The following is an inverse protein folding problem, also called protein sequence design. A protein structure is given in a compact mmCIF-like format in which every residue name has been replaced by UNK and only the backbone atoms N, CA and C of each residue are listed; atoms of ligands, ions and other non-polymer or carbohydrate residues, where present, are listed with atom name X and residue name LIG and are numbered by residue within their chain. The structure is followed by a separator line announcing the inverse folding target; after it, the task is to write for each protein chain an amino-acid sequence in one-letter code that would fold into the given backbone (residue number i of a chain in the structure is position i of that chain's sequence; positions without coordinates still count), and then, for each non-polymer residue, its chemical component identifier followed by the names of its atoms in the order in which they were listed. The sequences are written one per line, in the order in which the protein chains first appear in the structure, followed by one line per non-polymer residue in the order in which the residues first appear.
data_IF_311794903149
#
_entry.id   IF_311794903149
#
_cell.length_a   1.000
_cell.length_b   1.000
_cell.length_c   1.000
_cell.angle_alpha   90.00
_cell.angle_beta   90.00
_cell.angle_gamma   90.00
#
_symmetry.space_group_name_H-M   'P 1'
#
loop_
_entity.id
_entity.type
_entity.pdbx_description
1 polymer ?
#
# COMPACT_ATOMS: atom_id res chain seq x y z
N UNK A 1 -19.64 16.53 25.37
CA UNK A 1 -18.93 17.14 24.71
C UNK A 1 -19.14 15.95 23.66
N UNK A 2 -19.15 15.72 23.02
CA UNK A 2 -19.65 15.09 21.85
C UNK A 2 -17.92 14.24 21.20
N UNK A 3 -17.62 12.90 20.68
CA UNK A 3 -16.94 12.63 20.37
C UNK A 3 -15.91 13.01 19.37
N UNK A 4 -16.36 14.03 18.45
CA UNK A 4 -15.91 14.83 17.21
C UNK A 4 -15.08 15.46 18.19
N UNK A 5 -15.39 16.09 18.72
CA UNK A 5 -14.82 17.41 19.58
C UNK A 5 -13.45 16.86 20.12
N UNK A 6 -13.39 15.61 20.83
CA UNK A 6 -12.09 15.32 21.19
C UNK A 6 -11.56 14.65 20.40
N UNK A 7 -11.99 14.35 18.97
CA UNK A 7 -10.75 13.35 17.68
C UNK A 7 -10.10 14.39 17.15
N UNK A 8 -8.91 13.92 16.41
CA UNK A 8 -7.84 14.10 15.69
C UNK A 8 -8.34 15.30 14.38
N UNK A 9 -8.32 16.28 14.62
CA UNK A 9 -8.80 17.38 13.11
C UNK A 9 -8.73 16.67 11.91
N UNK A 10 -7.16 15.95 11.50
CA UNK A 10 -6.96 15.27 10.33
C UNK A 10 -7.48 14.07 10.23
N UNK A 11 -8.02 13.59 11.23
CA UNK A 11 -9.33 11.90 11.18
C UNK A 11 -10.43 12.71 10.78
N UNK A 12 -10.77 13.61 10.76
CA UNK A 12 -12.38 14.34 10.93
C UNK A 12 -12.29 14.23 9.32
N UNK A 13 -10.96 14.89 8.56
CA UNK A 13 -11.41 15.72 7.12
C UNK A 13 -10.87 14.47 6.50
N UNK A 14 -10.33 13.22 6.62
CA UNK A 14 -9.96 12.28 5.65
C UNK A 14 -11.40 11.65 4.89
N UNK A 15 -11.19 11.63 3.67
CA UNK A 15 -11.72 10.76 2.50
C UNK A 15 -12.39 9.83 3.20
N UNK A 16 -13.54 9.09 2.92
CA UNK A 16 -13.83 7.79 3.03
C UNK A 16 -13.46 7.08 1.86
N UNK A 17 -12.85 5.59 2.78
CA UNK A 17 -12.33 4.71 1.68
C UNK A 17 -13.46 3.79 1.05
N UNK A 18 -14.09 3.67 -0.15
CA UNK A 18 -14.82 3.03 -0.32
C UNK A 18 -14.45 1.97 -0.80
N UNK A 19 -14.63 0.54 -0.10
CA UNK A 19 -13.85 -0.19 -0.75
C UNK A 19 -14.87 -0.87 -1.71
N UNK A 20 -14.50 -1.99 -3.00
CA UNK A 20 -15.77 -2.87 -3.97
C UNK A 20 -16.29 -3.52 -2.83
N UNK A 21 -17.92 -3.06 -3.18
CA UNK A 21 -19.05 -4.35 -3.06
C UNK A 21 -18.53 -5.68 -2.79
N UNK A 22 -19.12 -6.06 -1.15
CA UNK A 22 -19.37 -8.36 -1.38
C UNK A 22 -20.23 -8.66 -2.23
N UNK A 23 -20.00 -9.63 -2.69
CA UNK A 23 -20.93 -10.17 -3.51
C UNK A 23 -21.98 -10.69 -3.47
N UNK A 24 -22.04 -10.66 -1.77
CA UNK A 24 -23.04 -11.01 -1.34
C UNK A 24 -24.59 -9.71 -0.51
N UNK A 25 -23.54 -8.60 -0.92
CA UNK A 25 -24.34 -7.31 -0.39
C UNK A 25 -25.10 -7.13 -2.39
N UNK A 26 -24.22 -6.76 -3.39
CA UNK A 26 -24.53 -6.72 -4.60
C UNK A 26 -25.59 -7.81 -4.59
N UNK A 27 -26.07 -9.31 -4.48
CA UNK A 27 -26.39 -10.09 -4.73
C UNK A 27 -27.79 -9.90 -4.22
N UNK A 28 -27.54 -9.54 -2.75
CA UNK A 28 -29.18 -9.21 -2.05
C UNK A 28 -29.79 -7.92 -2.62
N UNK A 29 -29.16 -6.60 -3.17
CA UNK A 29 -29.73 -5.43 -3.78
C UNK A 29 -30.36 -5.80 -4.88
N UNK A 30 -29.45 -6.32 -5.71
CA UNK A 30 -30.33 -6.76 -7.44
C UNK A 30 -31.08 -7.90 -7.25
N UNK A 31 -31.17 -9.10 -6.35
CA UNK A 31 -32.00 -10.33 -6.07
C UNK A 31 -31.38 -11.19 -7.01
N UNK A 32 -30.49 -11.42 -7.24
CA UNK A 32 -29.37 -12.22 -8.10
C UNK A 32 -28.64 -13.72 -7.05
N UNK A 33 -28.49 -14.53 -7.56
CA UNK A 33 -27.86 -15.99 -7.04
C UNK A 33 -26.06 -15.36 -6.66
N UNK A 34 -25.74 -15.68 -5.55
CA UNK A 34 -24.32 -15.07 -5.32
C UNK A 34 -23.12 -16.12 -5.96
N UNK A 35 -23.63 -17.03 -6.57
CA UNK A 35 -22.96 -17.78 -7.23
C UNK A 35 -22.56 -17.73 -8.71
N UNK A 36 -23.22 -17.07 -9.58
CA UNK A 36 -23.58 -16.37 -10.40
C UNK A 36 -22.87 -15.12 -11.12
N UNK A 37 -22.36 -14.59 -9.61
CA UNK A 37 -21.73 -13.20 -10.03
C UNK A 37 -20.33 -13.24 -10.05
N UNK A 38 -19.74 -12.52 -10.94
CA UNK A 38 -18.39 -12.66 -11.42
C UNK A 38 -17.45 -11.54 -10.56
N UNK A 39 -16.94 -11.12 -9.59
CA UNK A 39 -16.27 -9.82 -9.11
C UNK A 39 -15.43 -9.64 -9.62
N UNK A 40 -15.29 -8.47 -10.67
CA UNK A 40 -13.69 -8.37 -11.27
C UNK A 40 -13.31 -6.99 -10.40
N UNK A 41 -13.80 -6.52 -8.99
CA UNK A 41 -13.30 -5.75 -8.37
C UNK A 41 -12.39 -6.03 -7.23
N UNK A 42 -11.29 -5.31 -6.48
CA UNK A 42 -10.60 -5.68 -5.68
C UNK A 42 -9.46 -6.21 -6.20
N UNK A 43 -9.00 -6.37 -6.48
CA UNK A 43 -7.80 -7.40 -7.44
C UNK A 43 -7.38 -8.25 -7.20
N UNK A 44 -8.76 -9.14 -6.05
CA UNK A 44 -8.59 -10.69 -5.59
C UNK A 44 -8.21 -11.97 -6.24
N UNK A 45 -7.48 -12.51 -6.39
CA UNK A 45 -7.12 -13.86 -6.45
C UNK A 45 -7.83 -14.57 -7.12
N UNK A 46 -8.64 -14.67 -8.35
CA UNK A 46 -9.30 -15.64 -8.51
C UNK A 46 -9.14 -17.23 -8.61
N UNK A 47 -7.81 -17.70 -8.52
CA UNK A 47 -7.37 -19.05 -8.27
C UNK A 47 -7.33 -19.25 -7.08
N UNK A 48 -7.79 -18.79 -6.03
CA UNK A 48 -7.87 -19.05 -4.85
C UNK A 48 -6.62 -19.16 -3.90
N UNK A 49 -6.36 -19.69 -2.86
CA UNK A 49 -5.00 -19.83 -2.13
C UNK A 49 -4.42 -20.95 -2.36
N UNK A 50 -3.08 -20.76 -2.15
CA UNK A 50 -2.00 -22.23 -2.44
C UNK A 50 -2.92 -23.48 -1.03
N UNK A 51 -2.71 -24.56 -1.96
CA UNK A 51 -3.13 -25.40 -0.92
C UNK A 51 -1.94 -25.98 -0.02
N UNK A 52 -0.56 -25.56 0.05
CA UNK A 52 0.08 -25.75 1.02
C UNK A 52 -0.29 -24.87 1.71
N UNK A 53 -0.48 -23.51 1.33
CA UNK A 53 -0.87 -22.19 2.44
C UNK A 53 -1.30 -22.86 3.33
N UNK A 54 -3.28 -23.39 2.36
CA UNK A 54 -4.24 -23.54 3.48
C UNK A 54 -3.94 -24.89 4.39
N UNK A 55 -2.82 -26.07 4.22
CA UNK A 55 -2.68 -26.83 4.75
C UNK A 55 -1.80 -26.85 6.31
N UNK A 56 -1.00 -25.58 6.05
CA UNK A 56 0.12 -24.93 6.97
C UNK A 56 -0.98 -24.09 7.95
N UNK A 57 -1.81 -23.60 7.55
CA UNK A 57 -2.71 -22.43 8.47
C UNK A 57 -3.70 -23.53 9.10
N UNK A 58 -4.44 -24.45 8.85
CA UNK A 58 -4.92 -25.43 9.19
C UNK A 58 -3.95 -26.37 10.76
N UNK A 59 -2.95 -26.73 10.28
CA UNK A 59 -1.70 -26.93 11.13
C UNK A 59 -1.54 -26.21 12.36
N UNK A 60 -1.85 -24.75 11.83
CA UNK A 60 -1.00 -23.54 12.87
C UNK A 60 -2.19 -22.95 13.88
N UNK A 61 -3.12 -23.62 13.61
CA UNK A 61 -4.77 -23.60 14.02
C UNK A 61 -5.12 -24.45 15.55
N UNK A 62 -4.12 -25.36 15.66
CA UNK A 62 -3.83 -26.41 16.62
C UNK A 62 -3.07 -25.70 17.96
N UNK A 63 -2.20 -24.76 17.23
CA UNK A 63 -1.83 -23.78 18.84
C UNK A 63 -2.67 -22.19 18.81
N UNK A 64 -3.26 -22.02 18.27
CA UNK A 64 -4.24 -20.69 17.96
C UNK A 64 -4.21 -20.16 19.64
N UNK A 65 -4.43 -20.91 21.27
CA UNK A 65 -4.23 -20.29 22.17
C UNK A 65 -3.02 -19.94 22.34
N UNK A 66 -1.54 -19.89 21.85
CA UNK A 66 -0.39 -18.94 22.53
C UNK A 66 -0.43 -18.34 21.04
N UNK A 67 0.51 -16.57 21.88
CA UNK A 67 0.79 -15.44 21.21
C UNK A 67 1.96 -15.34 20.43
N UNK A 68 1.38 -15.37 18.86
CA UNK A 68 2.28 -15.32 17.64
C UNK A 68 3.26 -14.42 18.10
N UNK A 69 4.53 -14.76 17.60
CA UNK A 69 5.97 -14.72 17.34
C UNK A 69 5.64 -13.25 16.90
N UNK A 70 5.90 -11.81 17.69
CA UNK A 70 5.83 -10.66 17.13
C UNK A 70 7.09 -9.71 16.27
N UNK A 71 8.45 -10.52 16.43
CA UNK A 71 9.53 -10.70 15.84
C UNK A 71 9.50 -11.19 14.16
N UNK A 72 7.68 -12.18 13.87
CA UNK A 72 8.54 -12.55 12.66
C UNK A 72 9.44 -13.31 12.29
N UNK A 73 10.40 -14.03 13.22
CA UNK A 73 11.85 -14.38 12.55
C UNK A 73 11.44 -15.43 11.51
N UNK A 74 10.46 -16.58 11.57
CA UNK A 74 10.91 -17.14 10.62
C UNK A 74 10.18 -16.93 9.10
N UNK A 75 9.14 -16.04 9.48
CA UNK A 75 9.02 -15.37 8.00
C UNK A 75 9.89 -14.28 7.36
N UNK A 76 10.43 -13.89 8.45
CA UNK A 76 11.78 -12.90 8.04
C UNK A 76 12.69 -13.45 7.66
N UNK A 77 13.48 -14.53 7.62
CA UNK A 77 14.31 -15.57 7.67
C UNK A 77 13.76 -16.13 6.29
N UNK A 78 12.69 -16.50 5.75
CA UNK A 78 11.81 -17.03 4.72
C UNK A 78 12.08 -16.52 3.51
N UNK A 79 11.67 -14.73 3.93
CA UNK A 79 12.01 -13.68 2.61
C UNK A 79 12.94 -13.58 2.57
N UNK A 80 13.67 -13.41 3.18
CA UNK A 80 15.74 -13.35 3.35
C UNK A 80 15.66 -14.22 2.19
N UNK A 81 15.98 -15.46 2.56
CA UNK A 81 16.99 -16.81 2.19
C UNK A 81 15.93 -16.46 0.57
N UNK A 82 14.56 -16.16 0.26
CA UNK A 82 14.42 -16.40 -1.60
C UNK A 82 14.99 -15.12 -2.00
N UNK A 83 14.95 -13.80 -1.16
CA UNK A 83 15.63 -12.23 -2.40
C UNK A 83 17.10 -12.44 -2.08
N UNK A 84 17.62 -13.46 -1.32
CA UNK A 84 19.08 -13.20 -1.07
C UNK A 84 19.38 -11.98 -0.13
N UNK A 85 18.71 -11.50 1.01
CA UNK A 85 18.36 -10.39 1.40
C UNK A 85 19.08 -10.79 2.96
N UNK A 86 19.48 -9.80 4.27
CA UNK A 86 19.36 -10.40 5.06
C UNK A 86 18.34 -9.65 6.10
N UNK A 87 18.07 -10.90 6.89
CA UNK A 87 16.71 -10.76 7.57
C UNK A 87 16.34 -9.72 8.51
N UNK A 88 16.97 -8.79 8.91
CA UNK A 88 17.16 -7.22 10.01
C UNK A 88 16.85 -6.09 8.71
N UNK A 89 17.05 -6.69 7.11
CA UNK A 89 16.43 -5.59 6.26
C UNK A 89 15.05 -5.98 5.91
N UNK A 90 14.26 -6.76 6.56
CA UNK A 90 12.83 -7.34 6.26
C UNK A 90 12.00 -7.03 7.42
N UNK A 91 11.07 -6.10 7.30
CA UNK A 91 9.80 -5.76 8.19
C UNK A 91 8.30 -5.96 7.73
N UNK A 92 7.66 -7.27 8.15
CA UNK A 92 6.14 -7.43 7.99
C UNK A 92 5.70 -6.92 8.53
N UNK A 93 4.18 -6.67 7.25
CA UNK A 93 3.08 -6.02 8.16
C UNK A 93 2.00 -7.01 7.26
N UNK A 94 0.57 -6.53 8.10
CA UNK A 94 -0.50 -6.44 7.55
C UNK A 94 -0.61 -5.99 6.17
N UNK A 95 -0.29 -6.84 5.04
CA UNK A 95 -0.23 -6.16 3.19
C UNK A 95 0.46 -4.51 3.17
N UNK A 96 0.53 -3.98 2.12
CA UNK A 96 1.26 -3.29 1.97
C UNK A 96 0.56 -1.86 2.91
N UNK A 97 -1.02 -1.97 3.05
CA UNK A 97 -1.34 -0.55 4.08
C UNK A 97 -0.71 -0.96 5.22
N UNK A 98 -0.51 -1.44 6.07
CA UNK A 98 0.56 -1.52 7.25
C UNK A 98 2.03 -0.73 7.11
N UNK A 99 2.50 -1.03 6.00
CA UNK A 99 3.72 -0.80 5.97
C UNK A 99 4.09 0.73 4.92
N UNK A 100 2.89 0.96 4.61
CA UNK A 100 2.72 2.54 4.33
C UNK A 100 2.44 3.45 5.43
N UNK A 101 1.74 3.39 6.43
CA UNK A 101 1.32 3.62 7.68
C UNK A 101 2.36 3.99 8.61
N UNK A 102 3.51 2.74 8.71
CA UNK A 102 4.38 2.78 9.63
C UNK A 102 5.42 3.39 9.04
N UNK A 103 5.75 3.98 7.51
CA UNK A 103 6.32 4.79 7.11
C UNK A 103 6.11 5.76 7.18
N UNK A 104 4.49 6.54 7.24
CA UNK A 104 4.30 7.59 7.74
C UNK A 104 4.49 7.99 9.04
N UNK A 105 4.63 6.92 9.89
CA UNK A 105 4.40 6.92 11.19
C UNK A 105 6.23 7.48 11.82
N UNK A 106 7.61 7.11 11.08
CA UNK A 106 8.48 6.54 11.12
C UNK A 106 8.86 7.97 11.05
N UNK A 107 8.36 8.56 9.30
CA UNK A 107 9.49 9.64 8.66
C UNK A 107 8.28 10.82 8.45
N UNK A 108 6.80 11.18 8.65
CA UNK A 108 6.43 12.36 8.31
C UNK A 108 5.70 13.06 9.36
N UNK A 109 6.18 14.24 9.53
CA UNK A 109 5.00 15.12 10.13
C UNK A 109 4.81 16.26 9.34
N UNK A 110 3.77 17.40 10.06
CA UNK A 110 3.26 18.58 9.23
C UNK A 110 4.48 19.09 8.57
N UNK A 111 3.67 19.78 7.02
CA UNK A 111 4.85 20.55 6.77
C UNK A 111 5.78 19.67 5.80
N UNK A 112 5.68 18.03 5.97
CA UNK A 112 6.05 17.75 4.98
C UNK A 112 5.24 17.22 3.81
N UNK A 113 6.16 17.23 2.51
CA UNK A 113 5.84 16.77 1.09
C UNK A 113 5.63 15.01 0.78
N UNK A 114 4.76 14.48 0.14
CA UNK A 114 4.33 12.94 -0.37
C UNK A 114 3.78 13.13 -1.63
N UNK A 115 5.39 12.76 -2.73
CA UNK A 115 4.56 12.91 -4.06
C UNK A 115 4.30 11.60 -4.22
N UNK A 116 3.09 11.21 -5.12
CA UNK A 116 2.83 9.91 -5.53
C UNK A 116 2.20 10.57 -6.98
N UNK A 117 1.48 9.72 -8.01
CA UNK A 117 1.15 9.68 -8.92
C UNK A 117 -0.29 9.86 -9.26
N UNK A 118 -1.29 10.77 -9.78
CA UNK A 118 -2.53 10.54 -9.85
C UNK A 118 -3.52 10.76 -11.20
N UNK A 119 -4.05 9.03 -11.34
CA UNK A 119 -3.93 8.14 -10.10
C UNK A 119 -3.34 7.33 -9.87
N UNK A 120 -3.47 7.31 -8.39
CA UNK A 120 -2.88 5.94 -7.33
C UNK A 120 -3.45 5.30 -6.75
N UNK A 121 -3.00 4.19 -5.90
CA UNK A 121 -3.22 3.64 -4.58
C UNK A 121 -3.82 4.50 -3.84
N UNK A 122 -5.05 4.77 -3.12
CA UNK A 122 -5.74 5.93 -2.56
C UNK A 122 -5.10 6.23 -0.96
N UNK A 123 -4.51 5.17 -0.39
CA UNK A 123 -3.72 4.97 0.47
C UNK A 123 -2.66 5.77 0.51
N UNK A 124 -1.96 6.42 -0.44
CA UNK A 124 -1.02 7.00 -0.31
C UNK A 124 -1.04 8.15 0.14
N UNK A 125 -2.21 8.61 -0.61
CA UNK A 125 -3.18 9.83 -0.08
C UNK A 125 -3.56 10.47 1.31
N UNK A 126 -4.52 9.26 1.64
CA UNK A 126 -4.86 8.87 3.15
C UNK A 126 -3.48 8.73 3.89
N UNK A 127 -2.23 7.89 4.18
CA UNK A 127 -1.84 8.21 4.83
C UNK A 127 -0.52 9.71 5.24
N UNK A 128 -0.64 10.43 3.88
CA UNK A 128 0.26 11.44 3.86
C UNK A 128 -0.99 12.58 4.49
N UNK A 129 -2.35 12.43 4.47
CA UNK A 129 -2.89 13.25 5.43
C UNK A 129 -2.89 13.07 6.63
N UNK A 130 -2.74 11.85 7.40
CA UNK A 130 -3.02 11.51 8.49
C UNK A 130 -1.87 11.63 9.40
N UNK A 131 -1.07 11.99 8.59
CA UNK A 131 0.68 13.08 9.35
C UNK A 131 0.88 13.96 8.87
N UNK A 132 -0.68 14.66 8.03
CA UNK A 132 -0.38 16.04 8.39
C UNK A 132 0.85 16.66 7.03
N UNK A 133 0.95 15.86 6.18
CA UNK A 133 1.48 16.24 5.09
C UNK A 133 0.62 16.08 4.04
N UNK A 134 1.64 17.14 3.03
CA UNK A 134 1.29 17.32 1.84
C UNK A 134 1.25 16.71 0.34
N UNK A 135 -0.19 15.68 0.34
CA UNK A 135 0.14 15.15 -0.98
C UNK A 135 0.20 15.81 -1.96
N UNK A 136 1.13 15.86 -2.70
CA UNK A 136 1.92 16.28 -4.41
C UNK A 136 1.50 15.21 -5.41
N UNK A 137 0.38 15.38 -5.97
CA UNK A 137 0.13 14.24 -7.19
C UNK A 137 0.60 14.86 -8.61
N UNK A 138 1.02 13.77 -9.10
CA UNK A 138 1.85 14.21 -10.77
C UNK A 138 0.99 13.17 -11.87
N UNK A 139 0.59 14.13 -12.52
CA UNK A 139 -0.50 13.48 -13.47
C UNK A 139 0.27 12.49 -14.09
N UNK A 140 -0.31 11.12 -14.39
CA UNK A 140 -0.03 10.12 -15.39
C UNK A 140 0.33 10.86 -16.94
N UNK A 141 1.27 10.58 -17.07
CA UNK A 141 1.27 9.88 -18.80
C UNK A 141 0.62 8.65 -19.37
N UNK A 142 0.28 8.67 -20.71
CA UNK A 142 0.08 7.72 -21.14
C UNK A 142 -0.50 5.89 -19.75
N UNK A 143 -1.20 6.50 -18.74
CA UNK A 143 -1.46 5.82 -17.63
C UNK A 143 -0.27 5.19 -16.53
N UNK A 144 1.24 5.64 -17.03
CA UNK A 144 2.15 5.52 -16.92
C UNK A 144 2.43 6.35 -15.50
N UNK A 145 3.29 6.45 -14.28
CA UNK A 145 4.16 7.38 -13.35
C UNK A 145 4.63 8.16 -14.46
N UNK A 146 4.77 9.63 -14.57
CA UNK A 146 5.72 10.48 -15.23
C UNK A 146 6.75 10.53 -14.16
N UNK A 147 8.04 9.85 -14.53
CA UNK A 147 9.01 10.19 -13.46
C UNK A 147 9.47 11.28 -13.53
N UNK A 148 9.85 11.52 -15.13
CA UNK A 148 10.44 12.95 -15.07
C UNK A 148 9.83 14.23 -14.70
N UNK A 149 9.03 13.96 -14.46
CA UNK A 149 7.33 15.00 -13.62
C UNK A 149 7.99 14.81 -12.57
N UNK A 150 7.99 14.13 -11.55
CA UNK A 150 7.84 13.58 -10.11
C UNK A 150 9.41 14.21 -9.59
N UNK A 151 10.48 14.03 -10.28
CA UNK A 151 11.83 14.39 -9.98
C UNK A 151 11.66 15.95 -10.01
N UNK A 152 11.00 16.92 -11.00
CA UNK A 152 10.56 18.32 -11.24
C UNK A 152 9.99 18.58 -9.66
N UNK A 153 8.89 17.95 -9.24
CA UNK A 153 7.94 18.34 -8.24
C UNK A 153 8.84 18.02 -6.41
N UNK A 154 9.87 17.55 -6.60
CA UNK A 154 10.73 17.29 -5.36
C UNK A 154 11.14 18.91 -4.97
N UNK A 155 10.70 18.83 -4.20
CA UNK A 155 11.07 20.68 -2.83
C UNK A 155 12.10 19.72 -1.79
N UNK A 156 13.21 20.59 -1.01
CA UNK A 156 13.15 20.61 0.29
C UNK A 156 12.44 20.01 1.31
N UNK A 157 11.15 20.11 1.18
CA UNK A 157 9.97 19.93 2.17
C UNK A 157 9.70 18.42 1.74
N UNK A 158 10.12 17.77 0.55
CA UNK A 158 9.19 16.41 -0.07
C UNK A 158 10.23 15.14 0.77
N UNK A 159 9.60 14.48 1.20
CA UNK A 159 10.09 13.11 2.69
C UNK A 159 10.00 11.94 1.60
N UNK A 160 8.77 11.80 1.42
CA UNK A 160 9.09 10.63 0.54
C UNK A 160 7.98 10.71 -0.86
N UNK A 161 8.40 9.56 -1.89
CA UNK A 161 7.83 9.51 -2.85
C UNK A 161 7.18 7.92 -3.02
N UNK A 162 6.00 8.05 -2.97
CA UNK A 162 5.32 6.87 -3.23
C UNK A 162 4.76 6.31 -4.79
N UNK A 163 5.32 5.17 -5.34
CA UNK A 163 5.33 5.06 -6.79
C UNK A 163 5.02 3.05 -6.70
N UNK A 164 3.69 3.08 -7.30
CA UNK A 164 3.65 1.41 -7.95
C UNK A 164 3.79 1.18 -9.08
N UNK A 165 4.24 0.09 -9.16
CA UNK A 165 4.54 -0.37 -10.53
C UNK A 165 4.22 -1.79 -10.59
N UNK A 166 3.83 -1.95 -11.55
CA UNK A 166 2.46 -2.07 -11.81
C UNK A 166 1.65 -1.37 -10.95
N UNK A 167 1.00 0.03 -11.94
CA UNK A 167 0.00 1.05 -10.74
C UNK A 167 -1.37 0.43 -10.80
N UNK A 168 -1.99 0.88 -9.58
CA UNK A 168 -3.44 0.68 -9.23
C UNK A 168 -3.79 2.16 -9.19
N UNK A 169 -4.72 2.49 -9.94
CA UNK A 169 -5.29 1.21 -11.01
C UNK A 169 -5.58 1.19 -12.14
N UNK A 170 -4.38 1.71 -12.92
CA UNK A 170 -4.36 1.76 -14.04
C UNK A 170 -3.85 0.41 -14.79
N UNK A 171 -3.16 -0.59 -14.16
CA UNK A 171 -2.58 -1.87 -14.39
C UNK A 171 -1.06 -1.58 -15.37
N UNK A 172 -0.98 -0.13 -15.67
CA UNK A 172 0.36 -0.05 -16.44
C UNK A 172 1.82 0.02 -15.74
N UNK A 173 2.95 -0.18 -16.31
CA UNK A 173 3.94 -0.17 -15.44
C UNK A 173 5.06 0.25 -15.73
N UNK A 174 5.59 1.48 -15.28
CA UNK A 174 7.33 1.84 -16.19
C UNK A 174 8.64 0.64 -16.01
N UNK A 175 9.21 0.71 -16.70
CA UNK A 175 10.50 -0.14 -16.69
C UNK A 175 10.83 0.05 -15.79
N UNK A 176 11.57 -1.51 -15.67
CA UNK A 176 13.02 -1.93 -14.82
C UNK A 176 13.80 -0.72 -14.87
N UNK A 177 14.54 0.25 -16.05
CA UNK A 177 15.88 0.87 -16.04
C UNK A 177 14.75 2.09 -16.28
N UNK A 178 14.17 2.16 -16.18
CA UNK A 178 13.22 3.91 -15.97
C UNK A 178 12.72 4.12 -14.33
N UNK A 179 12.73 2.90 -13.45
CA UNK A 179 12.63 2.84 -12.20
C UNK A 179 14.28 2.82 -11.27
N UNK A 180 14.85 2.28 -11.66
CA UNK A 180 15.93 2.19 -11.26
C UNK A 180 17.10 3.79 -12.21
N UNK A 181 16.76 4.12 -12.99
CA UNK A 181 17.48 5.76 -13.29
C UNK A 181 16.59 7.14 -12.20
N UNK A 182 15.66 6.40 -11.92
CA UNK A 182 14.35 7.34 -11.23
C UNK A 182 15.07 7.36 -9.79
N UNK A 183 15.23 5.94 -9.18
CA UNK A 183 16.10 6.15 -8.11
C UNK A 183 17.31 6.72 -7.76
N UNK A 184 17.81 6.13 -8.65
CA UNK A 184 19.51 6.79 -8.76
C UNK A 184 19.03 8.48 -8.82
N UNK A 185 18.46 8.58 -9.42
CA UNK A 185 18.58 10.56 -9.38
C UNK A 185 17.94 11.08 -7.80
N UNK A 186 17.45 10.33 -7.22
CA UNK A 186 16.38 11.06 -6.09
C UNK A 186 18.05 11.53 -4.99
N UNK A 187 17.35 12.65 -4.65
CA UNK A 187 18.20 13.68 -3.56
C UNK A 187 18.11 12.75 -2.59
N UNK A 188 19.24 12.57 -1.24
CA UNK A 188 19.61 11.89 -0.27
C UNK A 188 18.56 12.13 0.84
N UNK A 189 17.87 13.40 0.64
CA UNK A 189 16.69 13.72 2.19
C UNK A 189 15.34 13.02 1.24
N UNK A 190 15.70 12.55 0.36
CA UNK A 190 13.93 11.71 0.10
C UNK A 190 13.71 10.42 0.46
N UNK A 191 12.66 9.39 0.78
CA UNK A 191 12.87 7.90 0.84
C UNK A 191 11.92 7.47 -0.47
N UNK A 192 12.37 6.81 -1.42
CA UNK A 192 11.20 6.04 -2.19
C UNK A 192 10.82 4.76 -1.40
N UNK A 193 9.61 5.08 -1.76
CA UNK A 193 9.41 3.56 -1.52
C UNK A 193 8.43 2.88 -2.76
N UNK A 194 9.39 1.65 -3.05
CA UNK A 194 8.83 1.38 -4.46
C UNK A 194 7.86 0.20 -3.80
N UNK A 195 6.33 0.28 -4.48
CA UNK A 195 5.16 -0.44 -4.47
C UNK A 195 5.29 -1.67 -5.55
N UNK A 196 5.83 -3.08 -5.05
CA UNK A 196 5.53 -4.16 -5.70
C UNK A 196 4.49 -5.21 -6.00
N UNK A 197 3.03 -4.78 -4.91
CA UNK A 197 1.91 -5.44 -4.65
C UNK A 197 1.69 -6.49 -5.79
N UNK A 198 1.88 -6.04 -7.04
CA UNK A 198 1.25 -6.45 -8.29
C UNK A 198 2.13 -7.41 -9.10
#
# INVERSE_FOLDING_TARGET
MSPEALANPLALTQPVYEPGKPIEDVARELGLDPSGIVKLASNENALGPSPLALSAANSALAQSELYPDGGCVRLREAIARRHGLGADAIIPGNGSNEILELLGHAFLKPGDEVIMGAPAFIVYKLVSKLFGATAVEVPLVDYRHNLPAMLRAITPATKLIFLASPNNPTGRANSAQEIFDFANALPEHVIFAFDEAY
#
